data_IF_196181459569
#
_entry.id   IF_196181459569
#
_cell.length_a   1.000
_cell.length_b   1.000
_cell.length_c   1.000
_cell.angle_alpha   90.00
_cell.angle_beta   90.00
_cell.angle_gamma   90.00
#
_symmetry.space_group_name_H-M   'P 1'
#
loop_
_entity.id
_entity.type
_entity.pdbx_description
1 polymer ?
#
# COMPACT_ATOMS: atom_id res chain seq x y z
N UNK A 1 16.60 4.53 22.26
CA UNK A 1 15.27 3.97 22.46
C UNK A 1 15.52 2.89 23.05
N UNK A 2 14.54 2.35 23.90
CA UNK A 2 14.21 0.67 24.74
C UNK A 2 13.49 -0.14 23.65
N UNK A 3 13.97 -1.44 23.34
CA UNK A 3 13.31 -2.48 22.57
C UNK A 3 12.40 -2.64 23.05
N UNK A 4 11.04 -2.74 22.32
CA UNK A 4 9.75 -3.11 22.74
C UNK A 4 9.69 -4.71 22.23
N UNK A 5 9.69 -5.57 22.98
CA UNK A 5 9.34 -6.90 22.79
C UNK A 5 7.71 -7.18 23.21
N UNK A 6 7.31 -8.45 22.27
CA UNK A 6 6.04 -9.30 21.63
C UNK A 6 6.35 -10.22 22.65
N UNK A 7 5.65 -11.04 23.17
CA UNK A 7 5.84 -12.53 24.05
C UNK A 7 4.20 -12.78 23.36
N UNK A 8 4.37 -14.19 22.70
CA UNK A 8 3.45 -14.99 21.86
C UNK A 8 2.98 -16.52 23.06
N UNK A 9 1.92 -16.47 23.66
CA UNK A 9 2.23 -17.86 24.28
C UNK A 9 1.62 -19.07 23.76
N UNK A 10 1.39 -20.28 24.05
CA UNK A 10 0.71 -21.61 23.74
C UNK A 10 -1.18 -21.21 23.52
N UNK A 11 -1.34 -20.60 24.36
CA UNK A 11 -2.58 -20.74 24.41
C UNK A 11 -3.58 -18.77 23.91
N UNK A 12 -2.53 -18.29 23.16
CA UNK A 12 -3.14 -17.19 22.30
C UNK A 12 -3.00 -15.72 23.22
N UNK A 13 -2.22 -15.95 24.08
CA UNK A 13 -2.02 -14.36 25.04
C UNK A 13 -0.90 -14.13 24.51
N UNK A 14 -1.21 -12.33 24.35
CA UNK A 14 -0.20 -11.31 23.70
C UNK A 14 0.58 -10.37 25.02
N UNK A 15 1.83 -10.38 25.38
CA UNK A 15 2.19 -9.88 26.17
C UNK A 15 3.30 -9.13 25.87
N UNK A 16 2.72 -7.59 26.21
CA UNK A 16 3.84 -6.77 25.73
C UNK A 16 4.92 -6.45 26.76
N UNK A 17 5.98 -7.09 26.59
CA UNK A 17 7.14 -6.77 27.65
C UNK A 17 7.79 -5.23 27.22
N UNK A 18 7.53 -4.23 28.21
CA UNK A 18 8.53 -3.62 27.66
C UNK A 18 9.47 -3.28 28.97
N UNK A 19 10.87 -3.55 28.25
CA UNK A 19 11.94 -3.72 29.45
C UNK A 19 11.98 -2.78 29.89
N UNK A 20 11.63 -2.31 31.55
CA UNK A 20 11.55 -1.32 32.41
C UNK A 20 13.06 -1.17 32.84
N UNK A 21 13.86 -0.33 32.01
CA UNK A 21 15.29 0.93 32.73
C UNK A 21 14.68 0.73 34.57
N UNK A 22 15.81 0.21 35.28
CA UNK A 22 15.14 0.96 36.78
C UNK A 22 15.18 2.17 36.56
N UNK A 23 14.49 2.98 37.01
CA UNK A 23 14.51 4.64 37.57
C UNK A 23 13.47 5.60 36.65
N UNK A 24 11.94 4.90 36.25
CA UNK A 24 11.61 6.08 35.30
C UNK A 24 9.50 5.84 35.90
N UNK A 25 8.88 6.76 36.15
CA UNK A 25 7.70 6.12 37.00
C UNK A 25 6.86 5.25 35.61
N UNK A 26 6.10 4.61 36.42
CA UNK A 26 5.19 4.34 35.50
C UNK A 26 4.49 4.40 34.58
N UNK A 27 4.29 3.91 33.34
CA UNK A 27 3.33 5.27 32.35
C UNK A 27 2.05 4.28 32.67
N UNK A 28 1.69 5.07 33.32
CA UNK A 28 -0.20 4.91 32.61
C UNK A 28 -0.25 5.65 31.82
N UNK A 29 -1.33 5.27 31.50
CA UNK A 29 -2.04 5.89 30.02
C UNK A 29 -3.82 5.66 30.32
N UNK A 30 -4.15 6.58 31.07
CA UNK A 30 -5.48 6.89 30.52
C UNK A 30 -5.36 7.83 29.86
N UNK A 31 -6.10 7.37 28.67
CA UNK A 31 -6.96 8.81 28.51
C UNK A 31 -8.19 8.58 26.96
N UNK A 32 -9.94 8.60 27.67
CA UNK A 32 -11.04 9.04 26.77
C UNK A 32 -11.22 8.76 25.65
N UNK A 33 -11.83 8.03 25.58
CA UNK A 33 -12.90 8.67 24.25
C UNK A 33 -14.38 8.50 24.92
N UNK A 34 -15.15 10.45 24.84
CA UNK A 34 -16.17 10.76 25.27
C UNK A 34 -17.07 9.73 24.16
N UNK A 35 -17.84 9.38 25.49
CA UNK A 35 -18.95 9.39 25.36
C UNK A 35 -19.79 9.48 23.93
N UNK A 36 -20.98 8.58 24.07
CA UNK A 36 -22.25 8.22 23.32
C UNK A 36 -23.19 7.41 23.86
N UNK A 37 -24.28 7.68 25.37
CA UNK A 37 -25.34 6.60 25.27
C UNK A 37 -25.42 5.13 25.61
N UNK A 38 -25.43 4.44 27.08
CA UNK A 38 -26.76 4.13 27.45
C UNK A 38 -26.90 2.54 27.27
N UNK A 39 -26.07 2.10 28.02
CA UNK A 39 -26.45 0.94 28.60
C UNK A 39 -25.56 0.37 29.79
N UNK A 40 -25.29 0.92 31.19
CA UNK A 40 -24.80 0.46 32.46
C UNK A 40 -26.02 -0.38 33.01
N UNK A 41 -26.08 -2.16 33.12
CA UNK A 41 -26.63 -2.65 33.93
C UNK A 41 -25.42 -3.66 34.82
N UNK A 42 -24.66 -3.53 36.05
CA UNK A 42 -24.61 -4.59 37.04
C UNK A 42 -24.20 -5.96 36.24
N UNK A 43 -23.48 -6.58 37.05
CA UNK A 43 -22.97 -7.65 37.92
C UNK A 43 -21.75 -7.74 37.94
N UNK A 44 -21.45 -7.81 39.44
CA UNK A 44 -20.01 -7.56 40.20
C UNK A 44 -19.63 -8.87 40.79
N UNK A 45 -18.36 -9.35 40.81
CA UNK A 45 -17.44 -9.98 41.39
C UNK A 45 -17.43 -11.62 41.24
N UNK A 46 -16.50 -11.83 40.59
CA UNK A 46 -15.58 -13.34 40.09
C UNK A 46 -14.15 -13.42 39.89
N UNK A 47 -13.63 -13.48 40.13
CA UNK A 47 -11.56 -14.09 40.06
C UNK A 47 -11.53 -13.02 38.76
N UNK A 48 -10.01 -13.01 38.87
CA UNK A 48 -9.31 -11.95 38.07
C UNK A 48 -9.37 -12.20 36.83
N UNK A 49 -9.66 -11.80 36.01
CA UNK A 49 -10.02 -10.88 35.18
C UNK A 49 -8.94 -11.30 33.60
N UNK A 50 -9.50 -11.88 32.42
CA UNK A 50 -8.80 -11.97 31.14
C UNK A 50 -8.31 -10.46 31.03
N UNK A 51 -7.18 -10.13 30.75
CA UNK A 51 -6.62 -9.00 29.98
C UNK A 51 -6.35 -8.88 28.52
N UNK A 52 -7.57 -8.56 28.13
CA UNK A 52 -7.68 -8.11 26.78
C UNK A 52 -7.00 -7.08 26.49
N UNK A 53 -5.67 -7.43 25.43
CA UNK A 53 -4.88 -6.47 24.87
C UNK A 53 -5.07 -6.05 23.82
N UNK A 54 -5.85 -4.86 23.52
CA UNK A 54 -6.26 -4.09 22.28
C UNK A 54 -5.06 -3.62 21.96
N UNK A 55 -3.98 -4.69 21.09
CA UNK A 55 -2.68 -3.89 21.01
C UNK A 55 -3.27 -2.99 19.74
N UNK A 56 -2.59 -1.48 19.30
CA UNK A 56 -3.12 -0.90 18.41
C UNK A 56 -1.77 -1.12 16.96
N UNK A 57 -1.96 -2.80 16.75
CA UNK A 57 -1.37 -2.94 15.42
C UNK A 57 -1.82 -1.19 14.03
N UNK A 58 -0.90 -0.88 13.97
CA UNK A 58 -1.60 0.21 12.36
C UNK A 58 -2.21 -0.92 11.66
N UNK A 59 -3.89 -0.36 11.39
CA UNK A 59 -4.75 -1.18 10.57
C UNK A 59 -3.54 -1.67 9.25
N UNK A 60 -3.02 -1.13 8.80
CA UNK A 60 -1.79 -2.22 7.56
C UNK A 60 -1.19 -3.45 8.28
N UNK A 61 -0.77 -3.61 9.27
CA UNK A 61 0.25 -4.71 8.99
C UNK A 61 -0.84 -5.71 9.71
N UNK A 62 -2.12 -6.11 10.20
CA UNK A 62 -3.00 -6.96 10.67
C UNK A 62 -3.82 -7.12 9.16
N UNK A 63 -3.86 -5.93 8.46
CA UNK A 63 -4.03 -6.29 6.98
C UNK A 63 -3.17 -7.03 6.21
N UNK A 64 -1.73 -7.03 6.10
CA UNK A 64 -0.81 -7.90 5.24
C UNK A 64 -1.11 -9.07 6.06
N UNK A 65 -0.79 -9.70 7.02
CA UNK A 65 -1.12 -10.67 8.05
C UNK A 65 -2.67 -11.34 7.34
N UNK A 66 -3.32 -10.40 7.54
CA UNK A 66 -5.14 -11.41 7.02
C UNK A 66 -5.08 -11.26 5.89
N UNK A 67 -4.61 -10.61 5.03
CA UNK A 67 -4.49 -10.75 3.23
C UNK A 67 -3.32 -11.82 2.95
N UNK A 68 -2.28 -12.39 3.70
CA UNK A 68 -1.67 -13.39 3.68
C UNK A 68 -1.97 -15.04 4.19
N UNK A 69 -2.42 -15.03 4.92
CA UNK A 69 -4.13 -16.05 5.12
C UNK A 69 -4.80 -16.10 3.98
N UNK A 70 -5.14 -15.24 4.19
CA UNK A 70 -6.34 -15.38 2.64
C UNK A 70 -5.60 -15.78 1.22
N UNK A 71 -4.50 -15.61 0.90
CA UNK A 71 -3.92 -16.04 -0.44
C UNK A 71 -3.42 -16.99 -0.25
N UNK A 72 -2.95 -17.81 0.61
CA UNK A 72 -2.69 -19.40 1.21
C UNK A 72 -3.51 -19.87 1.42
N UNK A 73 -4.78 -20.22 1.33
CA UNK A 73 -6.25 -21.37 1.92
C UNK A 73 -5.90 -22.39 0.91
N UNK A 74 -5.03 -21.91 -0.60
CA UNK A 74 -5.36 -22.83 -1.57
C UNK A 74 -3.94 -24.23 -1.74
N UNK A 75 -2.76 -23.41 -0.97
CA UNK A 75 -1.23 -24.63 -0.37
C UNK A 75 -1.47 -25.36 0.13
N UNK A 76 -1.44 -26.78 0.38
CA UNK A 76 -2.03 -27.62 1.81
C UNK A 76 -1.15 -27.00 2.50
N UNK A 77 -1.69 -25.88 3.73
CA UNK A 77 -1.46 -25.87 4.74
C UNK A 77 -2.93 -26.38 5.09
N UNK A 78 -2.67 -27.94 6.72
CA UNK A 78 -4.08 -28.61 6.70
C UNK A 78 -4.94 -27.49 7.24
N UNK A 79 -6.27 -28.03 7.01
CA UNK A 79 -7.48 -27.38 6.96
C UNK A 79 -7.28 -26.30 8.46
N UNK A 80 -7.27 -25.14 8.23
CA UNK A 80 -7.30 -24.46 9.00
C UNK A 80 -8.59 -24.28 10.30
N UNK A 81 -9.27 -25.59 10.46
CA UNK A 81 -9.90 -25.64 11.40
C UNK A 81 -9.77 -26.26 13.23
N UNK A 82 -8.33 -26.79 13.07
CA UNK A 82 -7.55 -26.70 14.20
C UNK A 82 -6.83 -26.40 14.69
N UNK A 83 -6.34 -25.05 14.39
CA UNK A 83 -4.90 -24.90 14.73
C UNK A 83 -4.75 -23.16 15.66
N UNK A 84 -4.79 -22.75 16.75
CA UNK A 84 -4.99 -22.04 17.54
C UNK A 84 -3.81 -20.61 16.52
N UNK A 85 -4.73 -19.46 16.57
CA UNK A 85 -4.22 -18.08 15.85
C UNK A 85 -2.60 -18.12 16.40
N UNK A 86 -2.36 -18.68 17.37
CA UNK A 86 -0.75 -18.45 17.83
C UNK A 86 -0.03 -19.74 16.99
N UNK A 87 -0.45 -20.58 16.85
CA UNK A 87 0.22 -21.49 15.54
C UNK A 87 0.26 -20.98 14.36
N UNK A 88 -1.03 -20.43 14.08
CA UNK A 88 -1.26 -19.53 12.22
C UNK A 88 0.21 -18.93 12.67
N UNK A 89 0.38 -17.84 13.05
CA UNK A 89 0.82 -16.60 13.82
C UNK A 89 2.32 -17.47 13.64
N UNK A 90 3.36 -18.60 14.60
CA UNK A 90 4.22 -19.19 14.13
C UNK A 90 4.84 -19.52 13.18
N UNK A 91 4.00 -19.70 12.06
CA UNK A 91 4.11 -20.64 11.14
C UNK A 91 4.30 -19.67 9.95
N UNK A 92 3.32 -18.31 9.83
CA UNK A 92 3.86 -17.36 9.15
C UNK A 92 5.07 -16.84 9.39
N UNK A 93 5.33 -16.22 10.99
CA UNK A 93 6.74 -16.01 10.91
C UNK A 93 7.87 -16.14 10.48
N UNK A 94 7.49 -18.15 10.99
CA UNK A 94 8.76 -18.90 10.94
C UNK A 94 9.27 -18.90 8.97
N UNK A 95 8.02 -18.77 8.16
CA UNK A 95 8.13 -18.79 6.88
C UNK A 95 8.76 -17.27 6.35
N UNK A 96 8.90 -16.04 7.33
CA UNK A 96 9.80 -14.83 7.13
C UNK A 96 10.87 -15.27 7.93
N UNK A 97 11.34 -16.21 8.28
CA UNK A 97 12.39 -16.60 9.11
C UNK A 97 12.59 -16.21 10.86
N UNK A 98 11.54 -15.83 11.23
CA UNK A 98 11.50 -15.52 12.71
C UNK A 98 10.83 -16.14 13.17
N UNK A 99 11.55 -17.37 14.13
CA UNK A 99 11.12 -18.70 14.88
C UNK A 99 10.62 -18.11 16.43
N UNK A 100 9.38 -18.50 16.18
CA UNK A 100 8.37 -18.37 17.66
C UNK A 100 7.86 -19.67 18.29
N UNK A 101 8.92 -19.98 19.54
CA UNK A 101 8.56 -20.99 20.23
C UNK A 101 7.36 -21.14 21.12
N UNK A 102 6.02 -21.47 20.41
CA UNK A 102 5.03 -21.29 21.65
C UNK A 102 5.04 -22.07 22.65
N UNK A 103 5.94 -23.34 22.83
CA UNK A 103 6.34 -24.06 24.25
C UNK A 103 6.97 -23.21 25.14
N UNK A 104 8.04 -22.55 24.68
CA UNK A 104 9.20 -21.54 25.49
C UNK A 104 8.73 -20.10 25.16
N UNK A 105 7.42 -19.38 25.53
CA UNK A 105 7.77 -17.99 24.82
C UNK A 105 8.59 -16.75 25.47
N UNK A 106 9.35 -16.66 23.91
CA UNK A 106 10.66 -15.80 23.82
C UNK A 106 10.18 -14.26 23.72
N UNK A 107 10.32 -13.25 24.48
CA UNK A 107 10.22 -12.02 23.91
C UNK A 107 10.91 -11.64 22.60
N UNK A 108 9.76 -11.27 21.26
CA UNK A 108 10.37 -11.31 19.72
C UNK A 108 10.32 -9.62 19.73
N UNK A 109 11.55 -9.20 19.21
CA UNK A 109 11.84 -7.89 18.51
C UNK A 109 10.31 -7.32 17.97
N UNK A 110 10.14 -6.47 18.50
CA UNK A 110 9.15 -5.97 17.07
C UNK A 110 9.63 -5.37 15.56
N UNK A 111 10.90 -4.87 16.18
CA UNK A 111 11.78 -4.36 14.68
C UNK A 111 12.06 -5.09 14.16
N UNK A 112 12.62 -6.49 14.47
CA UNK A 112 12.97 -7.52 14.29
C UNK A 112 11.82 -8.27 13.23
N UNK A 113 11.00 -8.46 13.39
CA UNK A 113 9.60 -9.17 13.25
C UNK A 113 9.44 -7.98 11.54
N UNK A 114 9.35 -6.49 11.95
CA UNK A 114 8.34 -5.50 10.92
C UNK A 114 10.00 -5.62 10.00
N UNK A 115 11.10 -5.78 10.20
CA UNK A 115 12.00 -6.09 9.05
C UNK A 115 12.02 -7.19 8.51
N UNK A 116 11.90 -8.38 9.16
CA UNK A 116 11.21 -9.49 8.40
C UNK A 116 10.56 -9.52 7.68
N UNK A 117 8.88 -8.79 7.86
CA UNK A 117 7.95 -8.96 7.00
C UNK A 117 8.34 -7.92 5.91
N UNK A 118 8.92 -6.87 5.79
CA UNK A 118 8.88 -6.07 4.64
C UNK A 118 10.05 -6.84 3.42
N UNK A 119 11.24 -7.30 4.33
CA UNK A 119 12.31 -8.19 3.51
C UNK A 119 11.10 -9.24 2.63
N UNK A 120 10.36 -9.54 3.55
CA UNK A 120 9.19 -11.05 2.82
C UNK A 120 8.49 -10.53 2.08
N UNK A 121 7.56 -9.17 2.56
CA UNK A 121 7.09 -8.47 1.19
C UNK A 121 7.67 -7.69 -0.01
N UNK A 122 8.62 -7.53 0.12
CA UNK A 122 10.11 -6.56 -0.80
C UNK A 122 9.99 -7.92 -1.73
N UNK A 123 10.16 -8.71 -1.52
CA UNK A 123 10.63 -10.50 -2.45
C UNK A 123 9.33 -10.93 -3.01
N UNK A 124 8.66 -11.04 -2.72
CA UNK A 124 7.21 -11.36 -3.09
C UNK A 124 6.89 -10.12 -4.50
N UNK A 125 7.31 -9.31 -3.58
CA UNK A 125 7.18 -7.59 -5.16
C UNK A 125 7.66 -7.90 -6.35
N UNK A 126 9.15 -8.13 -5.89
CA UNK A 126 10.29 -8.62 -7.03
C UNK A 126 9.63 -9.57 -7.75
N UNK A 127 9.38 -10.74 -6.94
CA UNK A 127 8.94 -12.38 -7.63
C UNK A 127 7.71 -12.05 -8.62
N UNK A 128 6.74 -11.20 -8.35
CA UNK A 128 5.50 -11.00 -8.88
C UNK A 128 5.73 -9.83 -10.01
N UNK A 129 6.45 -9.01 -9.33
CA UNK A 129 6.98 -7.67 -10.99
C UNK A 129 7.79 -8.83 -12.20
N UNK A 130 8.33 -9.84 -11.80
CA UNK A 130 8.83 -10.48 -13.15
C UNK A 130 7.71 -11.68 -13.35
N UNK A 131 6.45 -11.50 -13.20
CA UNK A 131 5.72 -12.70 -14.24
C UNK A 131 5.26 -12.51 -15.03
N UNK A 132 4.98 -13.00 -16.39
CA UNK A 132 4.16 -12.35 -17.56
C UNK A 132 2.83 -11.96 -16.94
N UNK A 133 2.62 -11.06 -17.55
CA UNK A 133 1.10 -10.06 -17.80
C UNK A 133 1.32 -9.19 -16.39
N UNK A 134 2.29 -9.11 -15.94
CA UNK A 134 2.68 -8.20 -14.45
C UNK A 134 2.73 -6.68 -14.82
N UNK A 135 2.28 -6.64 -15.94
CA UNK A 135 2.25 -5.08 -16.44
C UNK A 135 2.02 -3.77 -15.89
N UNK A 136 1.25 -3.99 -14.79
CA UNK A 136 0.81 -2.41 -13.51
C UNK A 136 2.11 -2.47 -12.70
N UNK A 137 2.43 -3.54 -12.67
CA UNK A 137 3.48 -3.93 -11.17
C UNK A 137 4.57 -3.19 -11.81
N UNK A 138 4.42 -3.82 -13.38
CA UNK A 138 5.81 -3.21 -13.55
C UNK A 138 5.97 -1.81 -14.45
N UNK A 139 5.11 -1.63 -14.77
CA UNK A 139 4.72 0.36 -14.57
C UNK A 139 5.23 0.64 -13.42
N UNK A 140 4.66 0.46 -11.95
CA UNK A 140 4.95 1.30 -10.67
C UNK A 140 6.37 0.77 -10.67
N UNK A 141 6.63 -0.10 -10.96
CA UNK A 141 8.57 -0.66 -9.89
C UNK A 141 9.64 0.20 -11.01
N UNK A 142 9.34 -0.24 -12.47
CA UNK A 142 10.25 0.09 -13.43
C UNK A 142 9.95 1.88 -13.75
N UNK A 143 8.63 2.17 -14.24
CA UNK A 143 8.90 3.07 -14.51
C UNK A 143 7.99 4.26 -13.23
N UNK A 144 7.59 4.26 -12.53
CA UNK A 144 7.11 5.06 -11.15
C UNK A 144 8.23 5.33 -10.60
N UNK A 145 8.22 4.35 -9.85
CA UNK A 145 9.34 4.08 -8.51
C UNK A 145 10.75 4.34 -9.29
N UNK A 146 11.34 4.21 -10.25
CA UNK A 146 12.38 4.12 -11.10
C UNK A 146 14.11 3.74 -10.37
N UNK A 147 14.07 3.18 -9.55
CA UNK A 147 14.47 2.40 -8.63
C UNK A 147 14.59 1.03 -8.18
N UNK A 148 15.85 0.82 -7.18
CA UNK A 148 15.14 -0.70 -6.79
C UNK A 148 14.36 -0.23 -5.47
N UNK A 149 13.85 -0.96 -5.25
CA UNK A 149 12.39 -1.41 -4.57
C UNK A 149 13.57 -1.75 -2.83
N UNK A 150 13.30 -0.98 -1.94
CA UNK A 150 13.95 -1.71 -0.48
C UNK A 150 12.59 -1.96 0.43
N UNK A 151 13.07 -2.26 1.50
CA UNK A 151 12.31 -2.95 2.50
C UNK A 151 11.34 -2.00 3.04
N UNK A 152 12.54 -0.69 3.32
CA UNK A 152 12.20 0.29 4.18
C UNK A 152 11.30 1.14 3.65
N UNK A 153 11.31 0.89 2.57
CA UNK A 153 10.12 2.10 1.22
C UNK A 153 8.64 1.55 1.33
N UNK A 154 8.51 0.20 1.99
CA UNK A 154 7.29 -0.26 1.94
C UNK A 154 6.47 0.22 2.30
N UNK A 155 7.05 0.28 3.70
CA UNK A 155 6.44 0.98 4.90
C UNK A 155 5.75 2.39 4.56
N UNK A 156 6.51 3.15 3.90
CA UNK A 156 6.73 5.01 3.59
C UNK A 156 5.39 5.20 2.64
N UNK A 157 4.31 5.70 3.38
CA UNK A 157 3.12 5.88 2.55
C UNK A 157 3.37 7.37 1.45
N UNK A 158 2.64 7.28 0.43
CA UNK A 158 3.25 7.87 -0.73
C UNK A 158 2.86 9.62 -0.25
N UNK A 159 3.58 10.35 -0.78
CA UNK A 159 3.60 12.07 -0.07
C UNK A 159 2.00 12.73 -0.71
N UNK A 160 1.84 12.02 -1.62
CA UNK A 160 0.50 12.25 -2.49
C UNK A 160 -0.68 11.84 -1.56
N UNK A 161 -0.49 10.96 -0.94
CA UNK A 161 -1.69 10.20 -0.17
C UNK A 161 -1.63 11.03 0.78
N UNK A 162 -1.15 11.91 1.71
CA UNK A 162 -1.05 12.95 2.70
C UNK A 162 -1.26 14.02 2.26
N UNK A 163 -0.75 14.69 1.62
CA UNK A 163 -0.85 16.33 1.11
C UNK A 163 -1.78 16.57 0.28
N UNK A 164 -2.22 15.18 -0.71
CA UNK A 164 -3.31 15.82 -1.73
C UNK A 164 -5.08 15.42 -0.70
N UNK A 165 -5.72 16.04 -0.06
CA UNK A 165 -6.67 15.82 0.74
C UNK A 165 -8.04 15.59 -0.18
N UNK A 166 -7.92 16.28 -1.14
CA UNK A 166 -9.65 16.17 -2.57
C UNK A 166 -9.28 15.03 -3.57
N UNK A 167 -9.98 14.33 -3.12
CA UNK A 167 -10.20 12.98 -4.08
C UNK A 167 -10.30 12.80 -5.20
N UNK A 168 -10.95 14.37 -6.18
CA UNK A 168 -11.23 14.40 -7.65
C UNK A 168 -9.74 14.74 -7.53
N UNK A 169 -8.56 15.37 -7.18
CA UNK A 169 -7.07 15.38 -7.74
C UNK A 169 -6.23 14.52 -7.24
N UNK A 170 -6.54 13.72 -6.13
CA UNK A 170 -5.99 12.59 -5.66
C UNK A 170 -5.71 11.15 -6.55
N UNK A 171 -6.96 10.85 -6.98
CA UNK A 171 -7.57 9.98 -7.62
C UNK A 171 -6.62 9.80 -9.28
N UNK A 172 -7.15 11.08 -10.06
CA UNK A 172 -6.40 10.89 -11.20
C UNK A 172 -4.77 10.59 -10.90
N UNK A 173 -3.84 10.87 -10.17
CA UNK A 173 -2.48 11.30 -10.06
C UNK A 173 -2.22 9.29 -9.78
N UNK A 174 -3.38 9.07 -8.79
CA UNK A 174 -3.17 7.89 -7.95
C UNK A 174 -3.41 6.61 -9.78
N UNK A 175 -4.02 6.97 -10.32
CA UNK A 175 -4.48 6.04 -11.32
C UNK A 175 -3.19 5.97 -12.95
N UNK A 176 -2.31 7.07 -13.04
CA UNK A 176 -1.55 7.51 -13.36
C UNK A 176 -0.22 6.46 -12.87
N UNK A 177 0.05 6.83 -11.82
CA UNK A 177 0.93 5.71 -10.67
C UNK A 177 0.51 4.42 -10.84
N UNK A 178 -0.44 3.93 -10.97
CA UNK A 178 -0.39 2.86 -11.00
C UNK A 178 -1.13 1.91 -12.47
N UNK A 179 -0.76 2.86 -13.40
CA UNK A 179 -0.99 2.21 -14.67
C UNK A 179 -2.77 1.87 -15.12
N UNK A 180 -3.32 2.68 -13.58
CA UNK A 180 -4.97 2.25 -13.94
C UNK A 180 -5.87 3.39 -14.62
N UNK A 181 -5.21 4.05 -15.34
CA UNK A 181 -5.79 5.31 -15.88
C UNK A 181 -7.27 5.01 -17.31
N UNK A 182 -7.39 6.28 -17.71
CA UNK A 182 -8.40 5.87 -18.51
C UNK A 182 -8.29 5.87 -19.59
N UNK A 183 -6.83 5.56 -20.51
CA UNK A 183 -6.78 5.71 -21.51
C UNK A 183 -6.60 4.38 -22.04
N UNK A 184 -6.71 4.10 -23.60
CA UNK A 184 -6.72 2.82 -24.22
C UNK A 184 -5.82 2.04 -23.94
N UNK A 185 -4.49 2.12 -23.38
CA UNK A 185 -4.00 0.73 -22.84
C UNK A 185 -4.42 0.88 -21.61
N UNK A 186 -5.44 0.77 -20.84
CA UNK A 186 -5.95 0.33 -19.93
C UNK A 186 -7.42 -0.38 -20.19
N UNK A 187 -8.27 0.57 -21.00
CA UNK A 187 -9.37 0.12 -21.30
C UNK A 187 -9.17 -0.97 -22.19
N UNK A 188 -8.59 -0.75 -23.12
CA UNK A 188 -7.94 -2.20 -23.93
C UNK A 188 -7.82 -3.47 -23.18
N UNK A 189 -7.47 -3.17 -21.80
CA UNK A 189 -7.12 -4.63 -20.88
C UNK A 189 -8.53 -5.31 -20.90
N UNK A 190 -9.77 -4.57 -20.43
CA UNK A 190 -10.70 -5.27 -20.46
C UNK A 190 -11.30 -5.50 -20.89
N UNK A 191 -11.60 -5.16 -22.62
CA UNK A 191 -11.67 -5.77 -23.80
C UNK A 191 -11.17 -6.88 -24.49
N UNK A 192 -9.92 -6.78 -23.60
CA UNK A 192 -8.84 -8.11 -23.89
C UNK A 192 -8.04 -7.36 -25.45
N UNK A 193 -8.84 -6.47 -25.88
CA UNK A 193 -7.69 -5.59 -27.10
C UNK A 193 -6.21 -5.88 -26.91
N UNK A 194 -5.16 -6.44 -28.20
CA UNK A 194 -3.86 -6.42 -28.25
C UNK A 194 -2.65 -5.18 -27.79
N UNK A 195 -1.86 -5.46 -27.15
CA UNK A 195 -1.64 -4.33 -26.57
C UNK A 195 -0.95 -3.42 -27.81
N UNK A 196 -0.66 -3.69 -29.15
CA UNK A 196 -0.36 -3.08 -29.79
C UNK A 196 -1.26 -2.40 -30.77
N UNK A 197 -2.49 -2.86 -30.29
CA UNK A 197 -4.25 -1.73 -30.86
C UNK A 197 -4.35 -1.15 -30.04
N UNK A 198 -3.96 -1.06 -28.82
CA UNK A 198 -4.74 -0.19 -27.84
C UNK A 198 -4.31 1.18 -28.17
N UNK A 199 -4.00 1.69 -28.92
CA UNK A 199 -4.05 3.16 -29.84
C UNK A 199 -4.78 4.14 -29.15
N UNK A 200 -4.09 5.36 -28.85
CA UNK A 200 -5.08 6.47 -28.73
C UNK A 200 -5.77 7.33 -29.89
N UNK A 201 -6.85 7.15 -29.30
CA UNK A 201 -8.09 7.43 -30.01
C UNK A 201 -8.23 8.91 -30.22
N UNK A 202 -7.06 9.54 -29.96
CA UNK A 202 -7.54 11.34 -29.99
C UNK A 202 -6.29 11.81 -31.32
N UNK A 203 -5.31 10.98 -30.98
CA UNK A 203 -4.10 11.10 -32.10
C UNK A 203 -3.39 10.42 -33.31
N UNK A 204 -4.09 9.07 -33.06
CA UNK A 204 -3.21 8.17 -33.43
C UNK A 204 -2.12 7.64 -33.26
N UNK A 205 -0.85 8.09 -32.22
CA UNK A 205 0.21 8.49 -32.29
C UNK A 205 0.64 7.09 -31.26
N UNK A 206 0.53 6.06 -32.04
CA UNK A 206 0.77 4.27 -31.39
C UNK A 206 -0.37 4.31 -29.57
N UNK A 207 0.29 3.50 -29.07
CA UNK A 207 -0.26 3.37 -27.89
C UNK A 207 -0.30 4.03 -26.62
N UNK A 208 -1.56 4.31 -25.84
CA UNK A 208 -2.26 5.45 -25.31
C UNK A 208 -1.41 5.30 -24.05
N UNK A 209 -0.18 4.96 -23.50
CA UNK A 209 0.59 4.56 -22.16
C UNK A 209 0.78 5.71 -21.59
N UNK A 210 1.08 5.91 -20.36
CA UNK A 210 0.81 6.84 -19.18
C UNK A 210 2.10 7.69 -19.62
N UNK A 211 2.99 7.82 -20.39
CA UNK A 211 3.88 8.11 -21.10
C UNK A 211 3.22 9.18 -21.98
N UNK A 212 2.99 8.35 -23.25
CA UNK A 212 2.47 9.32 -24.54
C UNK A 212 1.19 10.51 -23.67
N UNK A 213 0.32 10.24 -22.58
CA UNK A 213 -0.45 11.04 -21.71
C UNK A 213 0.42 12.50 -21.02
N UNK A 214 1.23 11.96 -20.62
CA UNK A 214 1.95 12.89 -20.30
C UNK A 214 2.82 13.99 -21.24
N UNK A 215 3.62 13.33 -21.75
CA UNK A 215 5.14 13.74 -22.56
C UNK A 215 4.16 14.13 -24.36
N UNK A 216 3.64 13.00 -24.56
CA UNK A 216 3.63 13.28 -26.22
C UNK A 216 2.22 13.23 -26.61
N UNK A 217 1.25 13.09 -26.36
CA UNK A 217 -0.43 13.12 -26.72
C UNK A 217 -0.28 14.97 -27.03
N UNK A 218 -1.05 15.05 -28.59
CA UNK A 218 -1.19 16.45 -28.85
C UNK A 218 -2.18 16.98 -27.83
N UNK A 219 -3.43 15.90 -27.59
CA UNK A 219 -4.83 16.83 -26.80
C UNK A 219 -4.22 17.44 -25.63
N UNK A 220 -3.25 17.23 -24.59
CA UNK A 220 -2.90 17.44 -23.53
C UNK A 220 -1.87 18.61 -24.06
N UNK A 221 -1.91 19.25 -24.88
CA UNK A 221 -0.51 19.98 -24.96
C UNK A 221 -0.48 21.29 -24.63
N UNK A 222 -1.89 21.97 -24.96
CA UNK A 222 -1.97 23.00 -23.88
C UNK A 222 -2.08 22.82 -22.77
N UNK A 223 -2.27 21.80 -21.86
CA UNK A 223 -1.59 21.51 -20.49
C UNK A 223 -0.71 21.65 -20.16
N UNK A 224 0.20 20.81 -20.92
CA UNK A 224 1.74 21.13 -21.10
C UNK A 224 2.36 22.61 -20.63
N UNK A 225 1.58 23.31 -21.75
CA UNK A 225 2.37 24.82 -21.81
C UNK A 225 2.12 25.37 -20.10
N UNK A 226 0.45 25.17 -19.92
CA UNK A 226 0.27 26.00 -18.76
C UNK A 226 0.68 24.86 -17.13
N UNK A 227 1.49 23.84 -17.24
CA UNK A 227 2.17 23.18 -16.22
C UNK A 227 3.42 23.48 -16.42
N UNK A 228 4.08 24.21 -17.53
CA UNK A 228 5.41 24.10 -17.70
C UNK A 228 6.45 23.65 -16.64
N UNK A 229 6.14 24.20 -15.25
CA UNK A 229 6.88 24.62 -14.44
C UNK A 229 7.12 22.51 -14.12
N UNK A 230 6.34 22.02 -14.26
CA UNK A 230 6.71 20.46 -13.97
C UNK A 230 7.58 19.49 -15.49
N UNK A 231 7.86 20.23 -16.17
CA UNK A 231 8.57 19.32 -17.57
C UNK A 231 9.97 20.93 -17.78
N UNK A 232 10.01 21.62 -17.56
CA UNK A 232 11.27 22.39 -17.39
C UNK A 232 12.47 21.92 -17.01
N UNK A 233 12.14 21.26 -15.67
CA UNK A 233 13.28 20.99 -15.03
C UNK A 233 13.38 18.91 -14.90
N UNK A 234 12.72 18.82 -15.69
CA UNK A 234 13.28 17.40 -16.09
C UNK A 234 14.45 16.95 -16.66
N UNK A 235 15.71 16.16 -16.52
CA UNK A 235 16.52 15.30 -16.79
C UNK A 235 16.41 14.85 -18.35
N UNK A 236 16.87 15.20 -19.63
CA UNK A 236 16.91 13.93 -20.51
C UNK A 236 17.44 12.88 -20.22
N UNK A 237 16.75 12.05 -20.91
CA UNK A 237 15.23 11.93 -21.43
C UNK A 237 14.46 12.20 -19.99
N UNK A 238 13.84 12.48 -20.21
CA UNK A 238 12.34 12.39 -19.82
C UNK A 238 11.53 11.13 -19.18
N UNK A 239 11.70 11.13 -18.20
CA UNK A 239 11.62 9.43 -17.43
C UNK A 239 9.97 10.03 -16.21
N UNK A 240 9.06 8.66 -16.42
CA UNK A 240 8.06 8.95 -15.33
C UNK A 240 8.30 9.34 -14.07
N UNK A 241 9.65 8.34 -13.57
CA UNK A 241 10.56 8.28 -12.30
C UNK A 241 10.59 9.90 -11.99
N UNK A 242 11.14 10.70 -12.75
CA UNK A 242 11.87 12.33 -12.67
C UNK A 242 10.47 13.01 -12.30
N UNK A 243 9.15 12.62 -13.14
CA UNK A 243 8.48 13.38 -13.78
C UNK A 243 7.22 13.41 -12.30
N UNK A 244 7.85 12.09 -11.55
CA UNK A 244 6.85 11.69 -10.35
C UNK A 244 7.18 12.16 -8.98
N UNK A 245 8.70 12.88 -8.71
CA UNK A 245 9.04 12.92 -7.80
C UNK A 245 8.92 14.43 -7.55
N UNK A 246 8.18 15.09 -8.61
CA UNK A 246 8.06 16.73 -8.37
C UNK A 246 7.05 17.28 -7.26
N UNK A 247 6.59 17.85 -6.99
CA UNK A 247 5.57 18.16 -5.54
C UNK A 247 4.06 18.14 -5.78
N UNK A 248 3.62 16.79 -4.92
CA UNK A 248 2.50 16.44 -5.19
C UNK A 248 1.00 17.08 -5.53
N UNK A 249 1.34 18.25 -4.91
CA UNK A 249 0.10 18.84 -5.06
C UNK A 249 -0.26 19.47 -6.83
N UNK A 250 0.72 19.61 -6.85
CA UNK A 250 1.29 20.28 -8.63
C UNK A 250 0.57 18.95 -9.00
N UNK A 251 1.14 17.84 -9.09
CA UNK A 251 1.25 17.10 -9.55
C UNK A 251 -0.40 16.11 -9.73
N UNK A 252 -1.25 16.18 -8.92
CA UNK A 252 -2.74 16.38 -8.40
C UNK A 252 -3.07 17.30 -9.36
N UNK A 253 -2.84 18.57 -9.25
CA UNK A 253 -4.09 19.03 -10.30
C UNK A 253 -3.73 18.96 -11.79
N UNK A 254 -2.43 18.78 -12.20
CA UNK A 254 -2.16 18.12 -13.15
C UNK A 254 -2.75 16.96 -14.25
N UNK A 255 -3.04 16.15 -12.86
CA UNK A 255 -3.24 14.66 -13.30
C UNK A 255 -4.65 14.99 -13.61
N UNK A 256 -5.63 15.68 -12.68
CA UNK A 256 -6.41 16.08 -12.56
C UNK A 256 -7.07 16.71 -14.01
N UNK A 257 -6.54 17.66 -14.56
CA UNK A 257 -6.58 18.38 -15.55
C UNK A 257 -6.45 17.92 -16.93
N UNK A 258 -5.98 16.62 -16.93
CA UNK A 258 -4.90 15.47 -18.22
C UNK A 258 -6.81 14.97 -17.86
N UNK A 259 -7.36 14.25 -16.79
CA UNK A 259 -8.47 13.34 -16.95
C UNK A 259 -9.51 14.20 -17.32
N UNK A 260 -9.69 15.68 -16.86
CA UNK A 260 -10.67 15.93 -17.57
C UNK A 260 -10.89 16.72 -18.71
N UNK A 261 -9.73 16.45 -19.57
CA UNK A 261 -9.58 16.72 -20.76
C UNK A 261 -10.07 16.06 -21.23
N UNK A 262 -9.34 14.93 -21.24
CA UNK A 262 -10.17 13.71 -21.61
C UNK A 262 -11.68 13.19 -22.16
N UNK A 263 -12.24 13.05 -20.77
CA UNK A 263 -13.72 13.04 -20.39
C UNK A 263 -14.43 14.05 -21.41
N UNK A 264 -14.12 15.57 -21.87
CA UNK A 264 -14.68 16.69 -22.23
C UNK A 264 -14.15 15.86 -23.77
N UNK A 265 -12.98 15.61 -24.40
CA UNK A 265 -12.90 15.07 -25.57
C UNK A 265 -13.64 13.62 -26.22
N UNK A 266 -13.48 12.52 -25.24
CA UNK A 266 -14.51 11.62 -25.47
C UNK A 266 -15.88 11.56 -25.34
N UNK A 267 -16.37 12.55 -24.26
CA UNK A 267 -17.85 12.59 -24.62
C UNK A 267 -18.20 13.64 -25.97
N UNK A 268 -17.36 14.56 -26.10
CA UNK A 268 -17.46 15.14 -27.78
C UNK A 268 -17.20 13.94 -28.64
N UNK A 269 -16.69 13.03 -28.59
CA UNK A 269 -16.36 12.19 -29.87
C UNK A 269 -17.91 10.96 -29.73
N UNK A 270 -18.06 10.76 -28.73
CA UNK A 270 -19.70 10.28 -28.59
C UNK A 270 -20.84 10.40 -29.04
N UNK A 271 -20.70 12.19 -29.20
CA UNK A 271 -21.71 12.66 -29.83
C UNK A 271 -21.84 12.87 -31.40
N UNK A 272 -20.61 12.51 -32.30
CA UNK A 272 -20.68 12.41 -33.64
C UNK A 272 -20.91 10.75 -34.09
#
# INVERSE_FOLDING_TARGET
MSPTFLTVGATGELVLAVLATPGLPQLTILDHLEQDDNSLRQASLGWLSEVTVTVPWYKHDVALLAAWLERHQGEKLLPAVWQPWAQQLAAALAAMGVQLDLHQPQPVCKAAVQSACSAWQLKQLQDAATREGASKLQHYTQGVWGGTLDAASLGTRAAYLTVVRERSRRAPLAQLRTGSHWGAEETGRWDKSPPEQRLCSHCGGGVETVRHIIFDCPLYASLRTRFSDLFCLLPEPRTLHAFFQQPPARLATFAASLKLQWQVAHDAAALL
#
